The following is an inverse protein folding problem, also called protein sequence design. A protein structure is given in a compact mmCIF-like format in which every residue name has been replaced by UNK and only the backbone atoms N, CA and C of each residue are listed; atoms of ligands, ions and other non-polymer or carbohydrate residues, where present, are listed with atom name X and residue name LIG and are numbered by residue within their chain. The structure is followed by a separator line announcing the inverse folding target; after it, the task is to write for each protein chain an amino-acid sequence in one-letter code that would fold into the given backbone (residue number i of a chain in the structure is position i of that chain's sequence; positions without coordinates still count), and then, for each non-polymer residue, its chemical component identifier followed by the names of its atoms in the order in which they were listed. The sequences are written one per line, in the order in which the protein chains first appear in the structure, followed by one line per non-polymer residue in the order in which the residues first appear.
data_IF_129656949499
#
_entry.id   IF_129656949499
#
_cell.length_a   1.000
_cell.length_b   1.000
_cell.length_c   1.000
_cell.angle_alpha   90.00
_cell.angle_beta   90.00
_cell.angle_gamma   90.00
#
_symmetry.space_group_name_H-M   'P 1'
#
loop_
_entity.id
_entity.type
_entity.pdbx_description
1 polymer ?
#
# COMPACT_ATOMS: atom_id res chain seq x y z
N UNK A 1 -9.96 -9.48 18.39
CA UNK A 1 -10.72 -8.18 18.03
C UNK A 1 -10.55 -8.94 16.61
N UNK A 2 -11.52 -9.08 15.38
CA UNK A 2 -11.04 -10.11 14.13
C UNK A 2 -10.44 -8.67 13.35
N UNK A 3 -9.19 -9.09 13.41
CA UNK A 3 -8.63 -8.07 12.12
C UNK A 3 -9.39 -8.00 11.06
N UNK A 4 -10.12 -6.63 10.91
CA UNK A 4 -10.25 -6.63 9.29
C UNK A 4 -9.62 -6.44 8.34
N UNK A 5 -9.56 -7.34 7.51
CA UNK A 5 -8.86 -7.55 6.53
C UNK A 5 -8.68 -6.09 5.40
N UNK A 6 -7.34 -5.73 5.12
CA UNK A 6 -7.33 -4.63 4.41
C UNK A 6 -7.58 -4.75 3.07
N UNK A 7 -7.80 -6.18 2.83
CA UNK A 7 -7.93 -6.47 1.28
C UNK A 7 -9.68 -6.40 0.51
N UNK A 8 -10.62 -6.10 1.98
CA UNK A 8 -12.06 -6.35 1.69
C UNK A 8 -12.77 -6.18 -0.06
N UNK A 9 -12.55 -4.90 -0.16
CA UNK A 9 -12.51 -4.38 -0.78
C UNK A 9 -12.50 -5.03 -2.37
N UNK A 10 -11.99 -6.38 -2.56
CA UNK A 10 -11.64 -6.53 -4.32
C UNK A 10 -12.65 -7.78 -4.09
N UNK A 11 -13.16 -7.69 -5.50
CA UNK A 11 -14.37 -8.23 -5.81
C UNK A 11 -13.71 -9.97 -5.74
N UNK A 12 -12.89 -10.34 -5.49
CA UNK A 12 -12.22 -11.56 -5.05
C UNK A 12 -12.38 -12.30 -3.70
N UNK A 13 -11.68 -13.64 -3.00
CA UNK A 13 -11.75 -14.32 -1.98
C UNK A 13 -10.46 -14.00 -1.72
N UNK A 14 -10.09 -13.55 -0.02
CA UNK A 14 -9.52 -13.26 0.53
C UNK A 14 -8.73 -14.83 0.87
N UNK A 15 -7.31 -15.14 0.67
CA UNK A 15 -6.83 -16.20 1.22
C UNK A 15 -5.33 -16.05 1.53
N UNK A 16 -5.25 -17.32 2.48
CA UNK A 16 -4.16 -17.47 3.36
C UNK A 16 -2.69 -18.00 2.52
N UNK A 17 -1.65 -18.10 2.96
CA UNK A 17 -0.53 -18.06 1.90
C UNK A 17 -0.92 -20.03 1.15
N UNK A 18 -1.14 -21.29 2.18
CA UNK A 18 -1.59 -22.05 1.98
C UNK A 18 -2.20 -22.00 0.87
N UNK A 19 -3.42 -21.91 1.05
CA UNK A 19 -4.86 -21.45 -0.22
C UNK A 19 -4.08 -21.06 -1.46
N UNK A 20 -3.16 -20.06 -1.36
CA UNK A 20 -2.68 -19.00 -2.53
C UNK A 20 -1.69 -20.50 -3.51
N UNK A 21 -1.33 -21.25 -2.85
CA UNK A 21 -0.57 -22.43 -3.92
C UNK A 21 -1.21 -22.78 -4.57
N UNK A 22 -2.41 -23.33 -3.84
CA UNK A 22 -2.99 -24.03 -4.82
C UNK A 22 -4.16 -23.44 -5.72
N UNK A 23 -3.40 -22.26 -6.09
CA UNK A 23 -4.31 -21.25 -7.43
C UNK A 23 -3.20 -21.75 -8.45
N UNK A 24 -3.96 -22.18 -9.87
CA UNK A 24 -4.04 -22.88 -10.85
C UNK A 24 -2.96 -21.70 -11.73
N UNK A 25 -1.63 -21.92 -12.06
CA UNK A 25 -0.88 -21.14 -13.04
C UNK A 25 -1.23 -21.50 -14.12
N UNK A 26 -1.68 -20.86 -15.41
CA UNK A 26 -1.74 -21.30 -16.80
C UNK A 26 -0.36 -21.69 -17.42
N UNK A 27 -0.52 -22.26 -18.10
CA UNK A 27 0.40 -22.36 -19.18
C UNK A 27 1.10 -21.30 -19.82
N UNK A 28 2.76 -21.47 -20.29
CA UNK A 28 2.78 -20.82 -20.99
C UNK A 28 2.65 -20.92 -22.47
N UNK A 29 2.90 -19.31 -22.82
CA UNK A 29 2.67 -18.78 -24.39
C UNK A 29 3.83 -18.34 -24.88
N UNK A 30 4.15 -18.04 -26.44
CA UNK A 30 5.34 -18.02 -26.55
C UNK A 30 5.50 -16.76 -26.41
N UNK A 31 5.11 -15.76 -26.04
CA UNK A 31 5.95 -14.13 -25.89
C UNK A 31 5.43 -14.15 -23.71
N UNK A 32 5.03 -15.00 -23.25
CA UNK A 32 4.31 -14.48 -21.55
C UNK A 32 4.52 -16.08 -20.95
N UNK A 33 5.09 -15.94 -19.92
CA UNK A 33 5.80 -16.80 -18.76
C UNK A 33 4.98 -16.21 -17.79
N UNK A 34 4.00 -16.82 -17.27
CA UNK A 34 3.20 -16.56 -15.99
C UNK A 34 3.84 -16.82 -14.99
N UNK A 35 3.77 -16.28 -13.95
CA UNK A 35 4.81 -16.38 -12.88
C UNK A 35 3.41 -16.94 -11.60
N UNK A 36 4.00 -18.40 -10.65
CA UNK A 36 2.66 -18.77 -9.89
C UNK A 36 2.83 -17.72 -8.71
N UNK A 37 1.32 -17.36 -8.58
CA UNK A 37 1.31 -16.33 -7.37
C UNK A 37 1.86 -16.56 -6.51
N UNK A 38 1.75 -18.01 -5.81
CA UNK A 38 3.07 -18.28 -4.52
C UNK A 38 4.21 -18.27 -4.93
N UNK A 39 4.61 -18.36 -6.13
CA UNK A 39 5.97 -19.06 -6.33
C UNK A 39 7.24 -17.36 -6.08
N UNK A 40 5.89 -16.44 -6.04
CA UNK A 40 6.49 -15.04 -5.92
C UNK A 40 6.69 -14.76 -4.42
N UNK A 41 5.62 -14.98 -3.68
CA UNK A 41 5.49 -14.77 -2.38
C UNK A 41 6.35 -15.53 -1.80
N UNK A 42 6.90 -16.90 -2.39
CA UNK A 42 7.76 -17.67 -1.55
C UNK A 42 9.21 -17.01 -1.81
N UNK A 43 9.21 -16.20 -3.17
CA UNK A 43 10.62 -15.56 -2.86
C UNK A 43 10.85 -14.90 -2.37
N UNK A 44 10.16 -14.08 -2.39
CA UNK A 44 9.87 -13.08 -1.29
C UNK A 44 10.29 -12.85 -0.28
N UNK A 45 9.31 -13.66 1.01
CA UNK A 45 9.62 -14.03 2.31
C UNK A 45 11.18 -14.98 2.15
N UNK A 46 11.56 -15.63 1.45
CA UNK A 46 13.02 -16.76 1.32
C UNK A 46 13.72 -15.24 1.37
N UNK A 47 13.73 -14.33 0.58
CA UNK A 47 14.65 -12.95 0.21
C UNK A 47 14.59 -12.47 1.82
N UNK A 48 13.58 -11.85 2.05
CA UNK A 48 13.42 -11.11 3.10
C UNK A 48 14.13 -11.79 4.69
N UNK A 49 13.96 -13.15 4.63
CA UNK A 49 14.68 -14.11 5.37
C UNK A 49 16.20 -13.69 5.90
N UNK A 50 16.79 -14.01 4.12
CA UNK A 50 18.24 -13.75 3.88
C UNK A 50 18.93 -12.86 4.19
N UNK A 51 18.02 -11.41 4.52
CA UNK A 51 17.94 -9.80 4.69
C UNK A 51 17.92 -10.05 6.31
N UNK A 52 17.74 -10.75 7.08
CA UNK A 52 16.93 -10.54 8.30
C UNK A 52 15.63 -10.00 8.92
N UNK A 53 14.80 -10.08 7.87
CA UNK A 53 13.64 -8.89 7.74
C UNK A 53 12.68 -10.52 8.22
N UNK A 54 11.96 -9.92 9.15
CA UNK A 54 10.88 -10.85 9.74
C UNK A 54 9.17 -10.85 8.96
N UNK A 55 8.42 -11.27 8.62
CA UNK A 55 6.78 -11.15 8.12
C UNK A 55 6.52 -11.72 8.93
N UNK A 56 5.66 -10.43 9.75
CA UNK A 56 4.79 -11.21 10.94
C UNK A 56 3.09 -11.34 10.72
N UNK A 57 2.92 -10.60 9.40
CA UNK A 57 1.21 -11.17 9.24
C UNK A 57 1.52 -10.95 7.38
N UNK A 58 0.54 -11.72 6.66
CA UNK A 58 0.40 -11.63 5.89
C UNK A 58 -0.96 -12.05 4.85
N UNK A 59 -1.68 -11.60 4.06
CA UNK A 59 -2.83 -11.58 3.41
C UNK A 59 -2.92 -11.44 2.11
N UNK A 60 -3.69 -12.36 1.21
CA UNK A 60 -3.88 -12.27 -0.35
C UNK A 60 -5.88 -12.38 -0.63
N UNK A 61 -5.50 -11.18 -1.89
CA UNK A 61 -6.81 -11.59 -2.41
C UNK A 61 -6.73 -12.12 -4.07
N UNK A 62 -7.16 -12.82 -4.34
CA UNK A 62 -7.17 -13.21 -5.40
C UNK A 62 -9.27 -13.24 -6.60
N UNK A 63 -8.60 -12.92 -7.27
CA UNK A 63 -9.75 -12.93 -8.48
C UNK A 63 -10.29 -14.11 -8.10
N UNK A 64 -11.83 -14.02 -8.70
CA UNK A 64 -12.90 -15.35 -9.05
C UNK A 64 -11.92 -16.07 -9.56
N UNK A 65 -11.85 -16.09 -10.92
CA UNK A 65 -10.82 -16.60 -11.76
C UNK A 65 -9.44 -17.26 -11.82
N UNK A 66 -8.94 -16.85 -10.63
CA UNK A 66 -7.29 -16.90 -9.97
C UNK A 66 -6.79 -15.92 -10.87
N UNK A 67 -6.81 -15.75 -11.88
CA UNK A 67 -6.09 -14.86 -12.96
C UNK A 67 -5.19 -13.36 -12.19
N UNK A 68 -5.62 -13.23 -11.11
CA UNK A 68 -5.29 -11.67 -10.77
C UNK A 68 -5.01 -11.79 -8.91
N UNK A 69 -3.81 -11.55 -8.64
CA UNK A 69 -3.35 -11.61 -7.02
C UNK A 69 -2.63 -10.28 -5.95
N UNK A 70 -3.47 -10.29 -5.57
CA UNK A 70 -2.99 -9.00 -4.71
C UNK A 70 -2.78 -9.50 -3.26
N UNK A 71 -1.76 -9.00 -2.53
CA UNK A 71 -0.69 -9.35 -1.71
C UNK A 71 -0.56 -8.02 -0.78
N UNK A 72 -0.40 -8.33 0.83
CA UNK A 72 0.35 -7.62 1.64
C UNK A 72 0.99 -7.62 2.93
N UNK A 73 2.09 -8.02 2.70
CA UNK A 73 3.02 -8.47 3.89
C UNK A 73 3.29 -7.13 5.01
N UNK A 74 3.02 -7.60 6.47
CA UNK A 74 3.54 -6.41 7.32
C UNK A 74 4.99 -6.69 7.78
N UNK A 75 6.25 -6.61 8.23
CA UNK A 75 6.74 -6.64 8.42
C UNK A 75 7.23 -6.47 9.93
N UNK A 76 8.35 -7.06 10.47
CA UNK A 76 8.56 -6.91 12.13
C UNK A 76 9.20 -5.50 11.96
N UNK A 77 9.77 -5.24 11.19
CA UNK A 77 10.32 -3.84 11.23
C UNK A 77 9.41 -2.67 11.26
N UNK A 78 9.25 -1.84 12.30
CA UNK A 78 8.52 -0.71 13.15
C UNK A 78 8.87 0.39 13.14
N UNK A 79 8.21 1.28 12.84
CA UNK A 79 8.49 2.66 13.15
C UNK A 79 7.11 3.39 13.81
N UNK A 80 7.23 4.70 14.44
CA UNK A 80 6.28 5.17 15.78
C UNK A 80 5.04 4.88 15.47
N UNK A 81 4.04 4.30 15.69
CA UNK A 81 2.72 3.85 15.26
C UNK A 81 2.17 3.11 14.43
N UNK A 82 3.22 2.59 13.70
CA UNK A 82 3.18 1.74 12.67
C UNK A 82 3.80 0.84 12.33
N UNK A 83 3.84 -0.13 11.31
CA UNK A 83 5.25 -0.92 10.88
C UNK A 83 5.28 -0.72 9.30
N UNK A 84 6.72 -1.55 8.42
CA UNK A 84 6.40 -1.38 7.47
C UNK A 84 6.16 -2.57 6.70
N UNK A 85 5.43 -2.31 5.52
CA UNK A 85 4.60 -3.58 4.61
C UNK A 85 4.93 -3.38 3.51
N UNK A 86 4.91 -4.44 2.61
CA UNK A 86 4.78 -4.55 1.49
C UNK A 86 4.23 -4.85 0.68
N UNK A 87 3.81 -4.15 -0.13
CA UNK A 87 2.47 -4.41 -1.33
C UNK A 87 2.63 -5.18 -2.87
N UNK A 88 1.91 -6.21 -2.77
CA UNK A 88 2.39 -7.08 -3.81
C UNK A 88 0.74 -7.07 -4.74
N UNK A 89 1.31 -7.15 -6.32
CA UNK A 89 0.12 -7.39 -7.07
C UNK A 89 0.93 -8.40 -8.21
N UNK A 90 0.23 -9.05 -8.64
CA UNK A 90 0.43 -10.06 -10.20
C UNK A 90 -0.75 -10.70 -10.74
N UNK A 91 -0.60 -10.75 -11.97
CA UNK A 91 -1.49 -11.27 -13.10
C UNK A 91 -1.10 -12.49 -13.77
N UNK A 92 -1.63 -13.35 -14.46
CA UNK A 92 -1.68 -14.25 -15.35
C UNK A 92 -2.21 -14.10 -16.55
N UNK A 93 -3.04 -12.74 -16.81
CA UNK A 93 -3.80 -12.67 -17.88
C UNK A 93 -3.10 -11.36 -18.80
N UNK A 94 -1.89 -10.67 -18.11
CA UNK A 94 -0.93 -9.95 -18.85
C UNK A 94 -1.90 -8.83 -18.48
N UNK A 95 -2.69 -8.21 -17.97
CA UNK A 95 -3.39 -7.01 -17.76
C UNK A 95 -2.80 -6.12 -16.61
N UNK A 96 -1.81 -6.78 -15.99
CA UNK A 96 -0.74 -6.15 -14.61
C UNK A 96 0.69 -6.36 -14.57
N UNK A 97 1.57 -6.05 -14.88
CA UNK A 97 2.87 -6.42 -14.90
C UNK A 97 2.93 -6.83 -13.34
N UNK A 98 4.00 -7.94 -12.65
CA UNK A 98 4.34 -8.42 -11.45
C UNK A 98 4.82 -6.84 -10.68
N UNK A 99 4.72 -6.42 -9.62
CA UNK A 99 4.69 -5.22 -8.70
C UNK A 99 4.79 -5.14 -7.30
N UNK A 100 5.96 -4.84 -6.61
CA UNK A 100 6.08 -4.77 -5.28
C UNK A 100 6.48 -3.19 -5.15
N UNK A 101 5.62 -2.94 -4.09
CA UNK A 101 5.84 -1.18 -3.24
C UNK A 101 5.79 -1.05 -1.93
N UNK A 102 6.67 -0.52 -1.55
CA UNK A 102 6.77 -0.14 -0.11
C UNK A 102 5.92 0.28 0.52
N UNK A 103 5.17 0.65 1.45
CA UNK A 103 4.52 1.18 2.80
C UNK A 103 4.71 1.14 3.85
N UNK A 104 3.50 1.55 4.61
CA UNK A 104 3.49 0.90 6.19
C UNK A 104 1.90 1.04 6.52
N UNK A 105 1.59 0.15 7.19
CA UNK A 105 0.19 -0.12 8.49
C UNK A 105 0.53 0.45 9.98
N UNK A 106 -0.72 0.98 9.71
CA UNK A 106 -0.81 1.67 11.11
C UNK A 106 -1.16 0.74 12.26
N UNK A 107 -0.74 1.06 13.42
CA UNK A 107 -1.27 -0.23 14.72
C UNK A 107 -2.86 0.07 14.57
N UNK A 108 -3.45 1.06 15.41
CA UNK A 108 -4.78 1.41 15.98
C UNK A 108 -5.68 1.41 14.48
N UNK A 109 -5.70 1.75 13.53
CA UNK A 109 -6.67 1.63 12.60
C UNK A 109 -6.35 0.84 11.20
N UNK A 110 -5.38 0.06 11.00
CA UNK A 110 -4.99 -0.80 9.94
C UNK A 110 -5.13 -0.21 8.65
N UNK A 111 -4.53 1.74 8.89
CA UNK A 111 -4.67 2.00 7.59
C UNK A 111 -3.53 2.01 7.22
N UNK A 112 -3.38 1.80 5.73
CA UNK A 112 -2.29 1.23 4.73
C UNK A 112 -2.06 2.79 3.64
N UNK A 113 -0.50 2.86 4.07
CA UNK A 113 0.03 4.10 2.58
C UNK A 113 1.13 3.20 2.13
N UNK A 114 1.16 3.78 0.81
CA UNK A 114 2.21 3.43 -0.09
C UNK A 114 2.78 4.09 -0.43
N UNK A 115 3.66 3.82 -1.02
CA UNK A 115 4.91 5.37 -2.04
C UNK A 115 4.68 5.13 -3.06
N UNK A 116 3.98 5.53 -3.51
CA UNK A 116 3.73 5.46 -4.98
C UNK A 116 4.70 5.98 -6.33
N UNK A 117 5.82 6.72 -5.82
CA UNK A 117 6.94 6.80 -6.81
C UNK A 117 8.01 6.17 -6.27
N UNK A 118 7.75 4.94 -5.26
CA UNK A 118 8.47 3.96 -5.38
C UNK A 118 8.23 2.45 -5.28
N UNK A 119 8.32 1.75 -6.58
CA UNK A 119 8.12 1.06 -7.07
C UNK A 119 9.19 0.08 -7.12
N UNK A 120 9.24 -0.77 -6.23
CA UNK A 120 11.25 -1.45 -6.13
C UNK A 120 11.00 -2.78 -7.12
N UNK A 121 10.02 -3.53 -7.30
CA UNK A 121 9.93 -3.93 -8.36
C UNK A 121 9.21 -3.79 -9.22
N UNK A 122 9.32 -3.54 -11.13
CA UNK A 122 8.06 -3.70 -12.30
C UNK A 122 8.47 -4.48 -13.14
N UNK A 123 8.35 -5.86 -12.80
CA UNK A 123 8.52 -6.76 -14.39
C UNK A 123 7.47 -7.26 -14.92
N UNK A 124 7.67 -7.46 -16.24
CA UNK A 124 6.71 -8.26 -17.20
C UNK A 124 7.10 -9.52 -17.14
N UNK A 125 6.14 -10.09 -17.01
CA UNK A 125 5.94 -11.57 -17.60
C UNK A 125 6.58 -12.35 -18.56
N UNK A 126 7.67 -12.38 -18.94
CA UNK A 126 8.62 -12.48 -20.18
C UNK A 126 9.88 -14.21 -19.66
N UNK A 127 9.99 -14.98 -20.68
CA UNK A 127 10.87 -15.78 -20.68
C UNK A 127 12.28 -15.45 -20.16
N UNK A 128 12.91 -14.32 -20.13
CA UNK A 128 13.51 -13.75 -19.30
C UNK A 128 14.08 -12.99 -18.33
N UNK A 129 12.35 -13.12 -17.49
CA UNK A 129 12.64 -12.73 -16.19
C UNK A 129 12.90 -13.74 -15.29
N UNK A 130 14.30 -13.33 -14.56
CA UNK A 130 14.77 -13.91 -13.29
C UNK A 130 14.16 -13.22 -12.11
N UNK A 131 13.35 -14.20 -11.48
CA UNK A 131 12.19 -13.34 -10.52
C UNK A 131 13.44 -13.92 -9.23
N UNK A 132 14.18 -14.21 -9.16
CA UNK A 132 14.91 -14.34 -7.38
C UNK A 132 15.61 -13.03 -7.43
N UNK A 133 16.66 -12.83 -8.69
CA UNK A 133 17.41 -11.50 -9.05
C UNK A 133 16.34 -10.07 -9.02
N UNK A 134 15.21 -9.98 -9.26
CA UNK A 134 14.18 -8.87 -9.39
C UNK A 134 13.72 -8.69 -8.24
N UNK A 135 13.70 -10.10 -7.03
CA UNK A 135 12.69 -9.32 -6.00
C UNK A 135 14.25 -9.23 -5.39
N UNK A 136 15.42 -10.02 -5.47
CA UNK A 136 16.82 -9.67 -4.53
C UNK A 136 17.10 -7.65 -4.51
N UNK A 137 16.91 -7.13 -5.98
CA UNK A 137 17.51 -6.05 -5.55
C UNK A 137 16.07 -5.11 -5.45
N UNK A 138 14.54 -5.42 -6.04
CA UNK A 138 13.72 -4.75 -4.91
C UNK A 138 13.58 -4.92 -3.58
N UNK A 139 13.84 -5.61 -2.77
CA UNK A 139 14.30 -5.98 -1.02
C UNK A 139 15.53 -4.87 -0.74
N UNK A 140 16.53 -5.11 -1.46
CA UNK A 140 17.53 -4.20 -1.21
C UNK A 140 17.12 -2.51 -1.27
N UNK A 141 16.57 -2.34 -2.49
CA UNK A 141 15.77 -0.68 -2.43
C UNK A 141 15.03 -0.29 -1.34
N UNK A 142 14.41 -1.51 -0.68
CA UNK A 142 12.61 -1.05 0.16
C UNK A 142 13.53 -1.06 1.03
N UNK A 143 14.58 -1.75 1.59
CA UNK A 143 15.56 -1.20 2.77
C UNK A 143 16.14 0.21 2.77
N UNK A 144 16.88 0.36 1.87
CA UNK A 144 17.10 1.89 1.60
C UNK A 144 15.63 3.07 1.72
N UNK A 145 14.49 2.95 1.30
CA UNK A 145 13.67 3.30 1.56
C UNK A 145 13.27 3.59 3.07
N UNK A 146 13.35 2.30 3.95
CA UNK A 146 13.04 2.92 5.50
C UNK A 146 13.22 3.71 5.90
N UNK A 147 14.69 4.59 6.27
CA UNK A 147 14.90 5.39 6.59
C UNK A 147 14.40 6.87 6.59
N UNK A 148 14.10 7.00 4.93
CA UNK A 148 13.33 7.75 4.52
C UNK A 148 11.84 7.84 4.85
N UNK A 149 11.36 7.14 4.98
CA UNK A 149 9.74 7.23 5.23
C UNK A 149 9.57 7.39 6.28
N UNK A 150 10.78 6.44 7.56
CA UNK A 150 10.09 6.74 8.45
C UNK A 150 10.43 8.24 9.04
N UNK A 151 11.71 9.00 8.75
CA UNK A 151 11.48 10.11 8.87
C UNK A 151 10.43 11.29 8.65
N UNK A 152 9.48 10.82 7.22
CA UNK A 152 8.80 11.65 6.92
C UNK A 152 7.32 11.28 7.77
N UNK A 153 7.32 10.01 8.03
CA UNK A 153 6.19 9.92 9.23
C UNK A 153 6.23 10.62 10.31
N UNK A 154 7.63 10.60 11.03
CA UNK A 154 7.87 11.59 12.18
C UNK A 154 7.96 12.89 11.95
N UNK A 155 7.84 13.39 10.55
CA UNK A 155 7.97 15.16 10.29
C UNK A 155 6.51 15.09 10.18
N UNK A 156 5.46 14.65 9.78
CA UNK A 156 4.39 14.48 9.61
C UNK A 156 3.21 14.77 11.06
N UNK A 157 4.12 13.89 12.06
CA UNK A 157 3.49 13.43 13.22
C UNK A 157 3.68 14.85 14.12
N UNK A 158 5.10 15.52 14.08
CA UNK A 158 5.31 16.92 14.91
C UNK A 158 4.46 17.93 13.88
N UNK A 159 4.05 17.99 12.69
CA UNK A 159 3.48 18.90 11.90
C UNK A 159 2.01 19.50 12.07
N UNK A 160 2.07 20.42 12.86
CA UNK A 160 0.82 20.84 13.28
C UNK A 160 -0.08 21.78 11.67
N UNK A 161 -1.00 21.71 11.97
CA UNK A 161 -2.11 22.30 10.81
C UNK A 161 -3.32 23.18 11.54
N UNK A 162 -3.39 24.37 11.30
CA UNK A 162 -4.11 24.89 11.03
C UNK A 162 -5.51 24.30 10.57
N UNK A 163 -6.59 24.74 11.13
CA UNK A 163 -8.17 23.91 10.66
C UNK A 163 -8.14 24.71 9.39
N UNK A 164 -7.76 26.23 8.62
CA UNK A 164 -8.02 26.75 7.41
C UNK A 164 -6.91 25.79 6.45
N UNK A 165 -5.79 25.50 6.75
CA UNK A 165 -4.96 24.76 6.54
C UNK A 165 -5.36 23.32 5.84
N UNK A 166 -6.05 22.59 6.87
CA UNK A 166 -6.42 21.60 6.80
C UNK A 166 -7.71 21.26 5.61
N UNK A 167 -8.38 22.00 5.70
CA UNK A 167 -9.36 22.47 4.79
C UNK A 167 -9.23 23.04 3.31
N UNK A 168 -8.23 23.55 3.24
CA UNK A 168 -7.43 24.11 2.14
C UNK A 168 -7.16 22.48 1.18
N UNK A 169 -6.15 21.82 1.98
CA UNK A 169 -5.69 20.08 1.58
C UNK A 169 -6.52 19.64 1.07
N UNK A 170 -7.92 19.42 1.72
CA UNK A 170 -9.25 18.47 1.79
C UNK A 170 -9.71 19.46 0.59
N UNK A 171 -10.05 20.20 -0.11
CA UNK A 171 -10.58 21.08 -1.08
C UNK A 171 -9.56 20.96 -1.97
N UNK A 172 -8.43 20.80 -2.19
CA UNK A 172 -7.71 20.65 -3.13
C UNK A 172 -7.71 19.52 -3.67
N UNK A 173 -8.09 18.14 -2.53
CA UNK A 173 -7.67 16.67 -3.04
C UNK A 173 -8.95 16.57 -4.02
N UNK A 174 -10.02 17.01 -3.49
CA UNK A 174 -10.97 16.36 -3.88
C UNK A 174 -11.98 17.68 -5.13
N UNK A 175 -11.99 18.84 -4.63
CA UNK A 175 -12.65 19.72 -5.70
C UNK A 175 -11.87 20.05 -6.84
N UNK A 176 -10.73 20.28 -6.72
CA UNK A 176 -9.70 20.61 -7.54
C UNK A 176 -9.15 18.84 -8.39
N UNK A 177 -9.67 18.19 -7.83
CA UNK A 177 -9.35 16.80 -8.43
C UNK A 177 -7.72 16.09 -8.46
N UNK A 178 -6.91 16.57 -7.96
CA UNK A 178 -5.68 16.67 -7.50
C UNK A 178 -5.31 14.74 -7.31
N UNK A 179 -6.20 14.81 -6.58
CA UNK A 179 -5.71 12.97 -6.53
C UNK A 179 -6.90 11.80 -6.99
N UNK A 180 -7.76 12.27 -8.11
CA UNK A 180 -8.37 11.81 -8.80
C UNK A 180 -9.62 10.47 -8.31
N UNK A 181 -9.86 10.95 -6.73
CA UNK A 181 -10.58 10.60 -5.76
C UNK A 181 -12.06 10.60 -6.09
N UNK A 182 -12.86 10.09 -5.62
CA UNK A 182 -14.41 10.33 -5.16
C UNK A 182 -14.74 11.51 -4.72
N UNK A 183 -15.78 12.76 -4.87
CA UNK A 183 -15.78 13.93 -4.40
C UNK A 183 -16.56 13.50 -3.02
N UNK A 184 -17.21 12.49 -2.71
CA UNK A 184 -18.11 12.47 -1.91
C UNK A 184 -17.46 11.91 -0.73
N UNK A 185 -16.02 11.33 -0.93
CA UNK A 185 -14.96 11.23 0.74
C UNK A 185 -14.64 12.54 1.05
N UNK A 186 -14.57 13.20 0.07
CA UNK A 186 -14.39 14.79 0.96
C UNK A 186 -15.17 15.09 2.29
N UNK A 187 -16.07 14.65 2.46
CA UNK A 187 -17.30 15.01 4.00
C UNK A 187 -16.49 13.78 4.93
N UNK A 188 -16.53 12.51 4.20
CA UNK A 188 -15.43 11.51 5.06
C UNK A 188 -14.38 12.11 5.37
N UNK A 189 -13.35 12.29 4.77
CA UNK A 189 -11.95 12.65 5.27
C UNK A 189 -12.20 14.43 6.44
N UNK A 190 -12.86 15.03 5.96
CA UNK A 190 -13.11 16.14 6.85
C UNK A 190 -13.58 15.51 8.35
N UNK A 191 -14.63 14.84 8.29
CA UNK A 191 -15.30 14.63 9.72
C UNK A 191 -14.59 13.06 10.10
N UNK A 192 -13.44 12.44 9.81
CA UNK A 192 -12.56 11.45 10.36
C UNK A 192 -11.10 12.69 10.93
N UNK A 193 -11.41 13.56 10.49
CA UNK A 193 -10.03 14.44 10.65
C UNK A 193 -10.32 14.94 11.60
N UNK A 194 -11.48 15.97 12.12
CA UNK A 194 -12.15 16.81 12.97
C UNK A 194 -12.96 16.23 14.24
N UNK A 195 -13.44 14.96 13.87
CA UNK A 195 -13.94 14.01 14.70
C UNK A 195 -13.26 12.74 14.75
N UNK A 196 -12.10 12.56 14.94
CA UNK A 196 -11.34 11.16 14.96
C UNK A 196 -11.43 10.36 16.19
N UNK A 197 -11.89 9.30 15.69
CA UNK A 197 -12.45 7.34 16.23
C UNK A 197 -11.09 7.22 17.10
N UNK A 198 -10.06 7.45 17.17
CA UNK A 198 -9.11 7.28 17.54
C UNK A 198 -7.75 8.48 18.42
N UNK A 199 -7.70 8.19 19.89
CA UNK A 199 -6.93 9.00 20.54
C UNK A 199 -5.84 9.61 19.79
N UNK A 200 -4.92 8.87 19.13
CA UNK A 200 -3.67 9.20 18.70
C UNK A 200 -4.08 10.01 17.40
N UNK A 201 -5.07 10.18 16.53
CA UNK A 201 -5.47 11.05 15.58
C UNK A 201 -6.47 12.54 16.25
N UNK A 202 -6.42 12.95 17.54
CA UNK A 202 -6.77 13.61 18.36
C UNK A 202 -5.89 15.36 17.89
N UNK A 203 -4.28 15.18 17.92
CA UNK A 203 -3.22 16.20 17.14
C UNK A 203 -3.77 16.65 15.74
N UNK A 204 -4.22 17.64 16.13
CA UNK A 204 -4.25 18.25 14.48
C UNK A 204 -2.78 18.44 13.95
N UNK A 205 -2.45 17.18 13.80
CA UNK A 205 -0.98 17.32 12.42
C UNK A 205 -1.56 16.88 11.02
N UNK A 206 -0.26 16.87 10.31
CA UNK A 206 -0.37 16.24 9.18
C UNK A 206 -0.64 14.68 9.12
N UNK A 207 0.00 14.00 9.83
CA UNK A 207 -0.17 12.89 10.21
C UNK A 207 -1.70 12.24 10.31
N UNK A 208 -2.45 13.28 11.43
CA UNK A 208 -4.13 12.61 11.69
C UNK A 208 -4.50 12.85 10.46
N UNK A 209 -4.23 13.97 9.78
CA UNK A 209 -4.92 13.73 8.12
C UNK A 209 -4.64 13.11 6.94
N UNK A 210 -3.57 12.83 7.28
CA UNK A 210 -3.08 11.55 6.05
C UNK A 210 -3.92 10.29 6.57
N UNK A 211 -4.00 10.20 8.03
CA UNK A 211 -4.81 8.83 7.76
C UNK A 211 -6.49 9.08 7.89
N UNK A 212 -6.71 10.14 7.87
CA UNK A 212 -8.17 10.66 7.51
C UNK A 212 -8.46 10.03 6.23
N UNK A 213 -7.41 10.44 5.32
CA UNK A 213 -7.72 10.44 3.66
C UNK A 213 -7.61 8.65 3.88
N UNK A 214 -6.52 7.87 4.02
CA UNK A 214 -6.55 6.83 4.22
C UNK A 214 -7.38 5.91 4.46
N UNK A 215 -7.61 6.41 5.61
CA UNK A 215 -9.30 5.18 6.46
C UNK A 215 -10.15 5.53 5.44
N UNK A 216 -10.96 6.82 4.63
CA UNK A 216 -12.05 7.02 3.67
C UNK A 216 -11.56 6.38 2.66
N UNK A 217 -10.23 6.40 1.97
CA UNK A 217 -9.87 5.19 0.71
C UNK A 217 -10.03 4.14 0.99
N UNK A 218 -10.22 3.56 2.31
CA UNK A 218 -11.23 1.66 2.67
C UNK A 218 -12.02 1.79 1.72
N UNK A 219 -13.04 2.72 1.23
CA UNK A 219 -14.18 2.82 0.85
C UNK A 219 -14.07 2.84 -0.80
N UNK A 220 -12.77 2.86 -0.90
CA UNK A 220 -12.90 2.14 -2.55
C UNK A 220 -12.30 0.90 -3.15
N UNK A 221 -12.83 0.49 -4.14
CA UNK A 221 -12.24 -0.91 -4.74
C UNK A 221 -10.46 -0.61 -4.40
N UNK A 222 -10.11 -1.77 -4.65
CA UNK A 222 -8.69 -2.19 -4.21
C UNK A 222 -7.52 -1.07 -5.52
N UNK A 223 -7.98 -1.32 -6.39
CA UNK A 223 -6.89 -0.71 -7.45
C UNK A 223 -6.61 0.80 -7.39
N UNK A 224 -8.17 1.64 -7.47
CA UNK A 224 -8.35 2.72 -7.02
C UNK A 224 -7.92 3.30 -5.27
N UNK A 225 -7.88 2.59 -4.70
CA UNK A 225 -7.44 2.23 -3.25
C UNK A 225 -5.97 2.79 -3.02
N UNK A 226 -5.11 1.61 -4.03
CA UNK A 226 -4.17 1.96 -4.12
C UNK A 226 -3.33 2.78 -4.93
N UNK A 227 -3.71 3.24 -5.48
CA UNK A 227 -3.54 4.92 -6.37
C UNK A 227 -3.42 5.95 -5.93
N UNK A 228 -4.52 5.90 -4.71
CA UNK A 228 -5.19 7.28 -4.19
C UNK A 228 -4.31 7.15 -3.27
N UNK A 229 -4.04 5.93 -2.42
CA UNK A 229 -3.21 6.14 -1.13
C UNK A 229 -1.29 6.65 -1.57
N UNK A 230 -0.57 5.97 -3.12
CA UNK A 230 0.45 6.43 -3.90
C UNK A 230 0.53 7.38 -4.03
N UNK A 231 -0.54 8.19 -4.40
CA UNK A 231 -0.63 9.65 -4.62
C UNK A 231 -0.33 10.65 -3.38
N UNK A 232 -1.15 10.32 -2.35
CA UNK A 232 -1.42 10.72 -1.18
C UNK A 232 0.05 11.29 -0.73
N UNK A 233 1.05 10.96 -0.06
CA UNK A 233 2.18 11.15 -0.22
C UNK A 233 2.64 12.84 -0.66
N UNK A 234 3.24 12.29 -2.13
CA UNK A 234 3.87 13.39 -2.63
C UNK A 234 2.88 14.43 -2.74
N UNK A 235 1.40 14.11 -3.09
CA UNK A 235 0.28 15.47 -2.79
C UNK A 235 0.27 16.31 -1.55
N UNK A 236 0.52 15.32 -0.46
CA UNK A 236 0.34 16.21 0.54
C UNK A 236 1.89 17.08 1.34
N UNK A 237 3.13 15.75 0.32
CA UNK A 237 4.53 16.60 0.93
C UNK A 237 4.65 18.37 -0.85
N UNK A 238 3.82 18.09 -1.39
CA UNK A 238 3.70 19.52 -2.25
C UNK A 238 3.17 20.52 -1.58
N UNK A 239 2.07 20.39 -0.92
CA UNK A 239 1.18 21.42 -0.19
C UNK A 239 1.72 22.06 1.00
N UNK A 240 3.09 21.00 2.11
CA UNK A 240 3.63 21.48 2.54
C UNK A 240 4.95 22.55 2.20
N UNK A 241 5.63 22.19 0.89
CA UNK A 241 6.64 22.99 0.16
C UNK A 241 5.68 24.10 -0.30
N UNK A 242 4.37 24.70 -0.83
CA UNK A 242 3.59 25.55 -1.11
C UNK A 242 3.53 26.80 0.40
N UNK A 243 3.63 26.54 1.52
CA UNK A 243 3.56 27.10 2.16
C UNK A 243 2.24 28.38 2.50
N UNK A 244 1.24 27.56 3.25
CA UNK A 244 0.07 28.50 3.21
C UNK A 244 0.12 29.63 4.39
#
# INVERSE_FOLDING_TARGET
MSETSTLIGYAGRTINRDELALVPTPPATATHQPVPHHGIVQALVETLGFRHIGVVHDEYAVSPDGMKMFGVLDLETEMHGARFSIGLRNSHDKTMRLALTCGYRVFVCSNMAFSGDFTPVLAKHSKSLNLVDAISVGVDRMQRNFAPMQKQVESWQSMELSTVSAKMIVYEAFIESELEVPKHLARRVHDLYFEPQYEEFRPRTLWSLSNAFTSAFKELDPIPQFKATAKLGAFLEERLARKF
#
